data_IF_964952897394
#
_entry.id   IF_964952897394
#
_cell.length_a   1.000
_cell.length_b   1.000
_cell.length_c   1.000
_cell.angle_alpha   90.00
_cell.angle_beta   90.00
_cell.angle_gamma   90.00
#
_symmetry.space_group_name_H-M   'P 1'
#
loop_
_entity.id
_entity.type
_entity.pdbx_description
1 polymer ?
#
# COMPACT_ATOMS: atom_id res chain seq x y z
N UNK A 1 17.16 5.63 -8.74
CA UNK A 1 16.15 6.49 -8.99
C UNK A 1 15.89 6.89 -10.29
N UNK A 2 15.02 6.42 -11.21
CA UNK A 2 14.79 7.03 -12.32
C UNK A 2 13.59 7.68 -12.24
N UNK A 3 13.92 9.40 -12.34
CA UNK A 3 12.79 10.06 -12.43
C UNK A 3 12.18 10.97 -13.78
N UNK A 4 11.08 11.75 -13.58
CA UNK A 4 11.05 11.71 -15.23
C UNK A 4 11.76 12.67 -16.07
N UNK A 5 12.38 12.38 -17.07
CA UNK A 5 13.23 12.78 -17.64
C UNK A 5 12.53 13.47 -18.73
N UNK A 6 12.44 14.94 -19.18
CA UNK A 6 12.04 16.07 -19.77
C UNK A 6 12.51 15.93 -21.20
N UNK A 7 13.73 15.36 -21.64
CA UNK A 7 14.30 14.87 -22.35
C UNK A 7 14.85 13.78 -23.00
N UNK A 8 14.69 13.06 -23.95
CA UNK A 8 15.13 11.45 -24.48
C UNK A 8 16.26 11.68 -24.75
N UNK A 9 17.16 11.22 -24.66
CA UNK A 9 18.82 11.62 -25.70
C UNK A 9 18.83 10.92 -26.74
N UNK A 10 19.36 12.44 -27.42
CA UNK A 10 19.18 11.85 -29.25
C UNK A 10 19.78 10.97 -30.04
N UNK A 11 20.25 10.19 -28.99
CA UNK A 11 20.82 8.71 -29.72
C UNK A 11 20.33 8.11 -29.60
N UNK A 12 19.22 7.21 -30.84
CA UNK A 12 18.94 6.02 -30.76
C UNK A 12 19.43 4.91 -30.43
N UNK A 13 20.85 4.87 -30.61
CA UNK A 13 21.25 3.47 -29.91
C UNK A 13 21.39 2.88 -28.47
N UNK A 14 21.37 4.18 -27.70
CA UNK A 14 21.27 4.60 -26.13
C UNK A 14 20.13 4.48 -25.52
N UNK A 15 18.97 4.87 -26.53
CA UNK A 15 17.35 4.88 -26.19
C UNK A 15 17.07 3.32 -26.57
N UNK A 16 17.62 2.67 -27.44
CA UNK A 16 17.49 1.06 -27.67
C UNK A 16 18.09 0.07 -26.82
N UNK A 17 19.23 0.44 -26.43
CA UNK A 17 20.15 -0.38 -25.21
C UNK A 17 19.21 -0.12 -24.04
N UNK A 18 19.14 0.91 -23.42
CA UNK A 18 18.59 1.20 -22.02
C UNK A 18 16.49 0.83 -22.54
N UNK A 19 15.85 0.92 -23.92
CA UNK A 19 14.97 -0.41 -23.75
C UNK A 19 14.73 -1.41 -23.43
N UNK A 20 15.88 -1.99 -24.24
CA UNK A 20 16.00 -3.65 -24.16
C UNK A 20 16.33 -3.99 -22.75
N UNK A 21 17.82 -3.47 -22.17
CA UNK A 21 17.65 -3.57 -20.29
C UNK A 21 16.25 -3.48 -19.73
N UNK A 22 15.52 -2.14 -19.94
CA UNK A 22 14.09 -2.13 -19.08
C UNK A 22 13.47 -3.24 -19.30
N UNK A 23 13.15 -3.64 -20.61
CA UNK A 23 12.26 -4.88 -20.80
C UNK A 23 12.32 -6.07 -20.53
N UNK A 24 14.01 -6.51 -20.46
CA UNK A 24 14.54 -7.56 -19.68
C UNK A 24 14.46 -7.88 -17.87
N UNK A 25 14.44 -6.44 -17.84
CA UNK A 25 14.10 -6.66 -16.08
C UNK A 25 12.54 -6.10 -15.96
N UNK A 26 11.69 -5.92 -16.73
CA UNK A 26 10.03 -5.81 -16.14
C UNK A 26 9.83 -7.65 -16.64
N UNK A 27 10.40 -7.92 -17.42
CA UNK A 27 10.03 -9.52 -17.92
C UNK A 27 10.66 -10.39 -16.55
N UNK A 28 11.52 -9.91 -16.29
CA UNK A 28 12.05 -10.49 -14.41
C UNK A 28 10.99 -10.25 -13.47
N UNK A 29 10.70 -9.34 -13.46
CA UNK A 29 9.89 -8.52 -12.12
C UNK A 29 8.41 -9.36 -12.11
N UNK A 30 7.76 -9.41 -13.62
CA UNK A 30 6.61 -10.32 -14.13
C UNK A 30 6.49 -11.47 -13.61
N UNK A 31 7.91 -12.83 -13.48
CA UNK A 31 7.70 -13.66 -12.88
C UNK A 31 8.05 -13.71 -11.05
N UNK A 32 8.29 -12.83 -11.00
CA UNK A 32 7.98 -12.53 -9.10
C UNK A 32 6.80 -12.92 -8.55
N UNK A 33 6.75 -13.34 -7.60
CA UNK A 33 5.39 -13.96 -7.30
C UNK A 33 5.01 -12.34 -6.38
N UNK A 34 3.88 -12.13 -6.75
CA UNK A 34 3.50 -10.53 -6.20
C UNK A 34 3.26 -10.49 -4.29
N UNK A 35 4.06 -9.59 -3.71
CA UNK A 35 4.05 -9.79 -2.36
C UNK A 35 2.24 -10.10 -1.76
N UNK A 36 2.11 -10.92 -0.91
CA UNK A 36 0.82 -11.17 -0.13
C UNK A 36 -0.15 -9.45 0.36
N UNK A 37 -0.49 -8.97 -0.13
CA UNK A 37 -1.16 -7.75 0.36
C UNK A 37 -1.80 -8.09 1.68
N UNK A 38 -1.17 -7.10 2.57
CA UNK A 38 -0.97 -6.74 4.16
C UNK A 38 -2.56 -6.33 4.39
N UNK A 39 -3.12 -7.57 5.32
CA UNK A 39 -4.74 -6.64 5.16
C UNK A 39 -4.23 -5.74 6.76
N UNK A 40 -4.88 -4.49 6.02
CA UNK A 40 -5.32 -3.06 6.86
C UNK A 40 -6.85 -3.95 7.81
N UNK A 41 -7.23 -4.76 7.55
CA UNK A 41 -8.71 -4.91 8.28
C UNK A 41 -8.59 -4.59 9.89
N UNK A 42 -9.29 -4.32 10.21
CA UNK A 42 -9.70 -3.70 11.88
C UNK A 42 -10.17 -5.25 12.30
N UNK A 43 -9.24 -5.92 13.96
CA UNK A 43 -9.24 -7.25 13.81
C UNK A 43 -11.00 -6.71 14.68
N UNK A 44 -11.37 -6.29 15.59
CA UNK A 44 -12.15 -6.58 16.29
C UNK A 44 -13.54 -6.29 15.44
N UNK A 45 -13.53 -5.92 14.11
CA UNK A 45 -14.55 -5.97 12.92
C UNK A 45 -14.78 -7.10 11.58
N UNK A 46 -13.24 -7.28 11.91
CA UNK A 46 -13.11 -8.30 10.69
C UNK A 46 -12.88 -6.90 9.30
N UNK A 47 -12.85 -5.84 9.44
CA UNK A 47 -13.04 -4.76 8.09
C UNK A 47 -14.45 -4.53 8.24
N UNK A 48 -15.18 -4.75 8.70
CA UNK A 48 -16.77 -4.37 8.41
C UNK A 48 -17.22 -2.87 8.69
N UNK A 49 -15.83 -2.26 10.27
CA UNK A 49 -16.59 -1.29 10.82
C UNK A 49 -17.87 -1.28 11.97
N UNK A 50 -18.24 -2.55 11.99
CA UNK A 50 -19.82 -2.78 12.94
C UNK A 50 -19.62 -3.90 13.53
N UNK A 51 -20.21 -3.78 14.64
CA UNK A 51 -20.05 -4.95 15.38
C UNK A 51 -21.41 -5.12 16.07
N UNK A 52 -22.06 -6.63 15.93
CA UNK A 52 -22.94 -7.09 16.19
C UNK A 52 -23.72 -8.18 15.70
N UNK A 53 -24.40 -9.11 16.53
CA UNK A 53 -24.92 -10.12 16.23
C UNK A 53 -26.19 -10.04 15.34
N UNK A 54 -26.46 -8.90 14.18
CA UNK A 54 -27.77 -8.83 13.34
C UNK A 54 -28.89 -8.49 13.97
N UNK A 55 -28.45 -7.86 15.30
CA UNK A 55 -30.04 -7.74 15.72
C UNK A 55 -29.64 -6.17 16.63
N UNK A 56 -28.54 -5.95 16.96
CA UNK A 56 -28.19 -4.88 17.57
C UNK A 56 -26.34 -4.39 16.75
N UNK A 57 -26.67 -3.23 16.12
CA UNK A 57 -25.70 -3.08 15.33
C UNK A 57 -25.26 -1.64 15.64
N UNK A 58 -23.61 -1.64 16.19
CA UNK A 58 -22.99 -0.40 16.90
C UNK A 58 -21.98 -0.56 16.15
N UNK A 59 -21.30 0.61 15.83
CA UNK A 59 -19.98 1.19 15.06
C UNK A 59 -19.00 0.35 15.81
N UNK A 60 -18.31 0.37 15.44
CA UNK A 60 -17.08 -0.01 15.90
C UNK A 60 -16.19 0.36 16.61
N UNK A 61 -16.16 0.30 17.81
CA UNK A 61 -15.19 1.33 18.80
C UNK A 61 -13.56 1.53 18.37
N UNK A 62 -12.62 0.04 17.62
CA UNK A 62 -11.42 0.07 17.92
C UNK A 62 -11.37 0.98 16.61
N UNK A 63 -12.22 0.88 15.23
CA UNK A 63 -11.62 1.85 14.39
C UNK A 63 -12.70 2.64 13.98
N UNK A 64 -13.43 3.60 15.08
CA UNK A 64 -14.21 4.73 14.76
C UNK A 64 -15.37 4.14 13.30
N UNK A 65 -15.48 3.14 12.91
CA UNK A 65 -16.33 2.86 11.71
C UNK A 65 -15.80 2.60 10.62
N UNK A 66 -14.44 2.80 10.96
CA UNK A 66 -13.49 3.19 9.50
C UNK A 66 -13.24 1.71 8.75
N UNK A 67 -13.48 0.48 9.75
CA UNK A 67 -12.98 -1.16 9.40
C UNK A 67 -11.13 -1.13 9.05
N UNK A 68 -10.67 -0.22 9.53
CA UNK A 68 -9.15 -0.30 9.26
C UNK A 68 -8.25 -0.63 10.63
N UNK A 69 -7.22 -1.16 10.83
CA UNK A 69 -6.38 -0.56 11.65
C UNK A 69 -5.80 0.78 11.72
N UNK A 70 -5.75 1.73 13.14
CA UNK A 70 -5.80 3.02 13.44
C UNK A 70 -4.50 2.99 12.60
N UNK A 71 -3.89 3.38 11.77
CA UNK A 71 -2.14 3.96 11.75
C UNK A 71 -2.31 4.94 12.82
N UNK A 72 -1.17 4.33 13.80
CA UNK A 72 -0.79 5.34 14.83
C UNK A 72 0.35 5.97 14.41
N UNK A 73 -0.34 7.49 13.71
CA UNK A 73 0.45 8.55 12.92
C UNK A 73 0.70 8.84 14.46
N UNK A 74 1.97 9.43 15.07
CA UNK A 74 2.36 10.16 15.92
C UNK A 74 2.43 11.52 15.17
N UNK A 75 1.30 11.86 15.54
CA UNK A 75 1.19 13.35 15.41
C UNK A 75 1.43 14.18 16.70
N UNK A 76 2.72 14.52 17.07
CA UNK A 76 3.42 15.61 17.83
C UNK A 76 2.73 14.81 19.32
N UNK A 77 3.86 14.54 20.37
CA UNK A 77 3.74 14.36 21.71
C UNK A 77 2.93 13.01 22.18
N UNK A 78 3.45 11.97 21.75
CA UNK A 78 2.95 10.78 22.56
C UNK A 78 3.86 10.48 23.78
N UNK A 79 3.19 10.47 24.61
CA UNK A 79 3.51 9.82 26.26
C UNK A 79 2.76 8.57 26.10
N UNK A 80 3.84 7.59 26.76
CA UNK A 80 3.02 6.15 26.73
C UNK A 80 2.07 6.61 27.52
N UNK A 81 0.75 5.60 27.09
CA UNK A 81 -0.32 5.22 27.61
C UNK A 81 0.47 4.07 28.29
N UNK A 82 0.31 3.95 29.29
CA UNK A 82 1.13 2.75 30.58
C UNK A 82 -0.27 1.74 31.29
#
# INVERSE_FOLDING_TARGET
MVGCVASLPSDNGITADIACETARMVVQLRQQIPPTPVSDACENCNGTGKIGDGKIVMTCPACGGTGKKPKSVCVEGCRDAR
#
